data_IF_463720336754
#
_entry.id   IF_463720336754
#
_cell.length_a   1.000
_cell.length_b   1.000
_cell.length_c   1.000
_cell.angle_alpha   90.00
_cell.angle_beta   90.00
_cell.angle_gamma   90.00
#
_symmetry.space_group_name_H-M   'P 1'
#
loop_
_entity.id
_entity.type
_entity.pdbx_description
1 polymer ?
#
# COMPACT_ATOMS: atom_id res chain seq x y z
N UNK A 1 -25.70 19.70 -14.20
CA UNK A 1 -25.30 19.01 -13.69
C UNK A 1 -24.24 18.32 -13.71
N UNK A 2 -24.26 17.56 -14.24
CA UNK A 2 -22.95 17.18 -14.78
C UNK A 2 -22.21 16.88 -13.52
N UNK A 3 -22.45 16.71 -12.76
CA UNK A 3 -21.55 16.64 -12.26
C UNK A 3 -20.94 15.40 -12.60
N UNK A 4 -20.13 15.85 -12.12
CA UNK A 4 -19.18 14.73 -12.26
C UNK A 4 -18.90 13.87 -11.62
N UNK A 5 -19.08 12.88 -11.73
CA UNK A 5 -19.16 11.30 -10.95
C UNK A 5 -18.03 11.35 -10.61
N UNK A 6 -16.92 11.90 -11.34
CA UNK A 6 -15.78 11.17 -10.96
C UNK A 6 -15.07 11.98 -10.17
N UNK A 7 -15.98 12.88 -9.63
CA UNK A 7 -15.38 13.53 -7.68
C UNK A 7 -15.48 13.07 -6.97
N UNK A 8 -15.98 12.30 -6.29
CA UNK A 8 -15.74 11.05 -5.28
C UNK A 8 -14.62 10.88 -5.14
N UNK A 9 -14.36 9.70 -6.06
CA UNK A 9 -12.71 9.30 -6.36
C UNK A 9 -11.85 10.59 -6.15
N UNK A 10 -11.95 11.44 -6.58
CA UNK A 10 -10.76 12.72 -6.28
C UNK A 10 -10.45 13.26 -5.22
N UNK A 11 -11.39 13.17 -4.58
CA UNK A 11 -11.54 13.40 -2.75
C UNK A 11 -11.08 12.73 -2.30
N UNK A 12 -10.69 11.19 -2.49
CA UNK A 12 -10.10 9.91 -1.37
C UNK A 12 -8.52 10.43 -1.41
N UNK A 13 -8.24 10.66 -0.89
CA UNK A 13 -6.56 10.82 -0.60
C UNK A 13 -5.55 9.20 0.21
N UNK A 14 -5.96 8.59 0.67
CA UNK A 14 -5.41 6.94 0.53
C UNK A 14 -7.27 6.02 0.66
N UNK A 15 -6.61 4.70 0.16
CA UNK A 15 -7.68 3.44 0.66
C UNK A 15 -6.90 2.39 0.15
N UNK A 16 -8.08 1.33 0.26
CA UNK A 16 -7.65 -0.10 -0.55
C UNK A 16 -7.51 -0.12 -1.70
N UNK A 17 -7.21 -0.67 -2.77
CA UNK A 17 -7.36 -1.11 -4.06
C UNK A 17 -7.66 -2.75 -4.23
N UNK A 18 -8.79 -3.00 -5.27
CA UNK A 18 -8.86 -4.37 -5.74
C UNK A 18 -9.62 -3.86 -7.08
N UNK A 19 -9.25 -4.54 -8.10
CA UNK A 19 -9.63 -4.69 -9.31
C UNK A 19 -11.08 -5.28 -9.45
N UNK A 20 -11.66 -5.81 -7.80
CA UNK A 20 -12.51 -6.64 -7.51
C UNK A 20 -13.50 -5.74 -7.22
N UNK A 21 -13.20 -4.77 -6.57
CA UNK A 21 -14.19 -3.75 -6.10
C UNK A 21 -15.31 -2.83 -7.08
N UNK A 22 -16.11 -2.74 -7.13
CA UNK A 22 -17.00 -1.75 -7.77
C UNK A 22 -16.62 -0.53 -8.05
N UNK A 23 -16.12 0.05 -6.98
CA UNK A 23 -15.95 1.69 -6.85
C UNK A 23 -13.95 1.69 -7.36
N UNK A 24 -14.03 0.50 -7.48
CA UNK A 24 -12.07 0.46 -7.03
C UNK A 24 -11.09 0.66 -5.75
N UNK A 25 -11.86 0.66 -5.16
CA UNK A 25 -11.74 1.48 -3.89
C UNK A 25 -12.66 1.56 -2.56
N UNK A 26 -11.75 1.28 -1.18
CA UNK A 26 -12.65 1.10 -0.17
C UNK A 26 -12.03 1.61 0.99
N UNK A 27 -12.84 2.65 1.91
CA UNK A 27 -11.63 2.96 3.33
C UNK A 27 -12.73 1.97 4.02
N UNK A 28 -13.34 1.00 4.01
CA UNK A 28 -13.85 0.16 5.05
C UNK A 28 -12.69 -1.55 5.06
N UNK A 29 -11.73 -1.19 5.88
CA UNK A 29 -10.62 -2.43 6.27
C UNK A 29 -11.68 -3.68 6.44
N UNK A 30 -12.57 -3.46 7.32
CA UNK A 30 -13.38 -5.34 7.92
C UNK A 30 -14.26 -5.51 6.60
N UNK A 31 -14.80 -4.75 5.70
CA UNK A 31 -15.34 -5.35 4.44
C UNK A 31 -14.44 -5.74 3.36
N UNK A 32 -13.23 -4.88 3.38
CA UNK A 32 -12.18 -5.31 2.50
C UNK A 32 -11.98 -6.59 2.58
N UNK A 33 -11.73 -7.24 4.07
CA UNK A 33 -11.31 -8.37 4.62
C UNK A 33 -12.39 -9.31 4.09
N UNK A 34 -13.86 -9.04 4.68
CA UNK A 34 -14.55 -9.93 4.20
C UNK A 34 -15.05 -10.30 3.07
N UNK A 35 -14.26 -9.53 2.13
CA UNK A 35 -14.90 -9.69 0.48
C UNK A 35 -13.59 -10.39 -0.10
N UNK A 36 -12.52 -10.28 0.09
CA UNK A 36 -10.72 -10.78 -0.42
C UNK A 36 -10.46 -11.08 0.18
N UNK A 37 -10.32 -11.40 1.37
CA UNK A 37 -9.12 -12.22 2.58
C UNK A 37 -9.75 -13.38 3.16
N UNK A 38 -8.77 -14.69 3.62
CA UNK A 38 -9.03 -15.73 4.27
C UNK A 38 -8.51 -15.62 5.65
N UNK A 39 -9.08 -16.10 6.72
CA UNK A 39 -8.51 -15.78 7.83
C UNK A 39 -7.41 -16.75 7.98
N UNK A 40 -6.85 -18.18 7.20
CA UNK A 40 -5.72 -19.03 7.54
C UNK A 40 -4.61 -18.46 6.68
N UNK A 41 -4.77 -17.32 6.12
CA UNK A 41 -3.90 -16.90 4.65
C UNK A 41 -2.81 -15.94 5.60
N UNK A 42 -1.58 -16.13 5.31
CA UNK A 42 -0.59 -14.88 5.70
C UNK A 42 -1.20 -13.44 4.60
N UNK A 43 -0.80 -12.20 5.30
CA UNK A 43 -1.53 -11.12 4.72
C UNK A 43 -0.40 -10.53 4.00
N UNK A 44 -0.19 -10.12 2.77
CA UNK A 44 1.11 -9.09 2.18
C UNK A 44 0.09 -7.82 1.94
N UNK A 45 0.72 -6.59 2.74
CA UNK A 45 0.22 -5.21 2.51
C UNK A 45 1.61 -4.63 1.63
N UNK A 46 0.39 -3.48 0.77
CA UNK A 46 1.84 -2.92 -0.75
C UNK A 46 0.91 -1.47 -0.32
N UNK A 47 2.38 -0.98 -0.18
CA UNK A 47 1.85 0.48 -0.58
C UNK A 47 2.67 1.68 -1.48
N UNK A 48 1.29 2.49 -2.67
CA UNK A 48 1.47 2.85 -3.66
C UNK A 48 0.94 4.19 -3.78
N UNK A 49 1.56 5.10 -4.61
CA UNK A 49 1.28 6.22 -4.81
C UNK A 49 -0.31 6.57 -5.20
N UNK A 50 -0.95 7.31 -4.92
CA UNK A 50 -2.34 7.79 -5.68
C UNK A 50 -2.22 8.18 -6.72
N UNK A 51 -1.64 8.99 -7.39
CA UNK A 51 -1.16 9.51 -8.45
C UNK A 51 -1.67 8.08 -9.76
N UNK A 52 -1.32 6.89 -9.59
CA UNK A 52 -1.54 5.59 -10.22
C UNK A 52 -2.54 5.16 -9.91
N UNK A 53 -3.19 5.15 -9.18
CA UNK A 53 -4.63 4.72 -8.97
C UNK A 53 -5.60 5.72 -9.63
N UNK A 54 -5.32 7.24 -9.54
CA UNK A 54 -5.83 8.00 -10.31
C UNK A 54 -5.97 7.83 -11.66
N UNK A 55 -4.83 8.01 -12.24
CA UNK A 55 -4.34 7.74 -13.62
C UNK A 55 -4.66 6.76 -14.48
N UNK A 56 -5.11 5.56 -13.73
CA UNK A 56 -5.58 3.88 -13.85
C UNK A 56 -4.23 3.52 -14.35
N UNK A 57 -3.27 3.46 -13.61
CA UNK A 57 -2.12 2.87 -14.33
C UNK A 57 -1.42 1.84 -12.97
N UNK A 58 -2.47 0.73 -13.15
CA UNK A 58 -2.58 -0.51 -11.88
C UNK A 58 -1.75 -1.59 -12.25
N UNK A 59 -1.07 -1.28 -13.34
CA UNK A 59 -0.76 -2.75 -13.72
C UNK A 59 0.65 -3.86 -13.04
N UNK A 60 0.92 -3.15 -12.11
CA UNK A 60 2.07 -3.71 -11.52
C UNK A 60 1.27 -4.07 -9.78
N UNK A 61 0.24 -3.33 -9.60
CA UNK A 61 -0.60 -3.56 -8.99
C UNK A 61 -1.38 -5.11 -8.98
N UNK A 62 -2.29 -5.06 -10.17
CA UNK A 62 -3.08 -6.04 -10.21
C UNK A 62 -2.08 -6.98 -10.51
N UNK A 63 -1.46 -7.05 -10.90
CA UNK A 63 -0.66 -8.20 -10.98
C UNK A 63 -0.09 -8.77 -9.51
N UNK A 64 0.28 -8.04 -8.56
CA UNK A 64 0.32 -8.55 -7.32
C UNK A 64 -0.46 -8.49 -6.44
N UNK A 65 -1.33 -8.40 -6.67
CA UNK A 65 -2.58 -8.88 -6.12
C UNK A 65 -2.84 -10.32 -6.47
N UNK A 66 -2.73 -10.34 -7.61
CA UNK A 66 -3.50 -11.43 -8.59
C UNK A 66 -1.99 -12.60 -8.26
N UNK A 67 -0.59 -12.58 -7.96
CA UNK A 67 -0.53 -13.26 -7.73
C UNK A 67 0.06 -13.87 -5.57
N UNK A 68 -0.14 -12.79 -5.42
CA UNK A 68 -0.56 -13.10 -4.20
C UNK A 68 -1.53 -14.22 -4.14
N UNK A 69 -2.68 -13.56 -4.41
CA UNK A 69 -4.19 -14.90 -4.30
C UNK A 69 -3.71 -16.01 -5.08
N UNK A 70 -3.05 -16.00 -5.80
CA UNK A 70 -2.74 -17.24 -7.36
C UNK A 70 -1.54 -18.42 -5.63
N UNK A 71 -0.96 -17.60 -4.89
CA UNK A 71 0.03 -18.29 -4.36
C UNK A 71 -0.82 -18.53 -2.99
N UNK A 72 -2.10 -18.90 -2.79
CA UNK A 72 -2.60 -18.55 -1.43
C UNK A 72 -2.54 -17.56 -0.10
N UNK A 73 -1.87 -16.80 -0.39
CA UNK A 73 -2.29 -15.01 -0.01
C UNK A 73 -3.32 -14.03 0.17
N UNK A 74 -3.63 -13.27 1.07
CA UNK A 74 -4.49 -12.12 1.40
C UNK A 74 -3.05 -11.00 0.92
N UNK A 75 -3.97 -10.27 -0.42
CA UNK A 75 -3.27 -8.78 -0.66
C UNK A 75 -4.26 -7.49 0.30
N UNK A 76 -3.56 -6.80 0.57
CA UNK A 76 -3.83 -5.41 0.80
C UNK A 76 -3.30 -4.45 0.24
N UNK A 77 -3.54 -3.73 -0.74
CA UNK A 77 -3.10 -2.92 -1.68
C UNK A 77 -3.45 -1.38 -1.57
N UNK A 78 -2.65 -0.79 -0.76
CA UNK A 78 -3.47 0.44 -0.04
C UNK A 78 -2.63 1.92 -1.15
N UNK A 79 -3.15 2.89 -1.45
CA UNK A 79 -2.53 4.15 -2.35
C UNK A 79 -2.63 5.50 -1.36
N UNK A 80 -1.80 5.97 -1.61
CA UNK A 80 -1.66 7.14 -0.93
C UNK A 80 -0.67 8.32 -1.46
N UNK A 81 -1.38 9.36 -1.19
CA UNK A 81 -0.06 10.44 -1.70
C UNK A 81 1.51 10.86 -1.40
N UNK A 82 1.71 9.97 0.05
CA UNK A 82 2.96 10.00 0.33
C UNK A 82 3.60 10.95 1.11
N UNK A 83 2.63 11.96 1.10
CA UNK A 83 3.63 13.41 1.80
C UNK A 83 2.71 14.03 2.58
N UNK A 84 2.73 14.23 3.58
CA UNK A 84 1.52 14.75 4.25
C UNK A 84 1.45 16.51 4.27
N UNK A 85 0.16 16.94 3.47
CA UNK A 85 -0.15 17.87 3.76
C UNK A 85 -1.48 18.23 4.66
N UNK A 86 -1.21 18.32 5.54
CA UNK A 86 -1.91 18.42 6.60
C UNK A 86 -3.33 19.48 6.67
N UNK A 87 -2.84 20.67 5.75
CA UNK A 87 -3.95 21.51 5.57
C UNK A 87 -4.89 21.00 4.45
N UNK A 88 -4.17 20.56 3.72
CA UNK A 88 -5.63 19.78 2.94
C UNK A 88 -6.16 18.62 3.78
N UNK A 89 -6.27 18.17 4.13
CA UNK A 89 -6.75 17.14 5.47
C UNK A 89 -5.98 15.89 4.82
N UNK A 90 -5.05 15.71 3.76
CA UNK A 90 -4.78 14.16 3.43
C UNK A 90 -3.92 13.72 5.05
N UNK A 91 -3.98 12.27 5.10
CA UNK A 91 -3.90 11.24 5.80
C UNK A 91 -2.27 11.57 5.71
N UNK A 92 -1.69 11.15 7.19
CA UNK A 92 -0.32 10.80 7.02
C UNK A 92 0.25 9.39 7.25
N UNK A 93 1.23 8.98 7.22
CA UNK A 93 1.48 7.54 6.50
C UNK A 93 1.13 6.58 8.17
N UNK A 94 1.65 7.40 9.61
CA UNK A 94 0.89 6.68 10.73
C UNK A 94 -1.01 6.62 10.62
N UNK A 95 -1.07 7.42 9.86
CA UNK A 95 -3.15 7.36 10.09
C UNK A 95 -3.14 5.97 9.43
N UNK A 96 -2.55 6.15 7.86
CA UNK A 96 -2.62 5.00 6.79
C UNK A 96 -2.72 3.96 7.55
N UNK A 97 -1.12 3.48 7.94
CA UNK A 97 -1.07 1.85 8.66
C UNK A 97 -1.98 2.21 9.61
N UNK A 98 -2.63 2.60 10.78
CA UNK A 98 -3.51 2.64 11.57
C UNK A 98 -4.99 2.02 10.67
N UNK A 99 -5.35 2.79 9.72
CA UNK A 99 -6.40 2.43 8.91
C UNK A 99 -6.82 1.15 8.14
N UNK A 100 -5.39 1.25 7.74
CA UNK A 100 -5.25 0.08 6.76
C UNK A 100 -4.60 -1.23 7.28
N UNK A 101 -3.46 -1.28 7.94
CA UNK A 101 -2.60 -2.27 8.16
C UNK A 101 -2.64 -2.64 9.65
N UNK A 102 -3.58 -2.08 10.32
CA UNK A 102 -3.58 -2.50 11.87
C UNK A 102 -5.04 -2.61 11.92
N UNK A 103 -5.53 -3.77 12.84
CA UNK A 103 -6.94 -3.66 13.17
C UNK A 103 -6.95 -4.26 14.84
N UNK A 104 -8.14 -3.67 15.16
CA UNK A 104 -7.86 -3.82 16.88
C UNK A 104 -6.38 -4.07 17.92
N UNK A 105 -5.52 -3.10 17.16
CA UNK A 105 -4.17 -2.68 17.51
C UNK A 105 -3.08 -3.91 17.31
N UNK A 106 -3.38 -4.34 16.74
CA UNK A 106 -2.57 -5.61 15.88
C UNK A 106 -2.57 -5.47 14.37
N UNK A 107 -1.37 -6.24 13.98
CA UNK A 107 -1.08 -5.31 12.60
C UNK A 107 -2.37 -6.35 11.27
N UNK A 108 -2.69 -6.38 10.44
CA UNK A 108 -3.81 -6.91 9.65
C UNK A 108 -2.89 -7.23 8.52
N UNK A 109 -1.62 -7.28 8.83
CA UNK A 109 -0.91 -7.78 7.44
C UNK A 109 0.90 -8.31 8.34
N UNK A 110 1.56 -9.12 7.50
CA UNK A 110 2.61 -9.63 7.98
C UNK A 110 4.06 -9.14 7.30
N UNK A 111 3.51 -8.15 6.67
CA UNK A 111 4.72 -7.79 5.69
C UNK A 111 4.35 -6.73 4.65
N UNK A 112 4.82 -5.56 4.74
CA UNK A 112 4.54 -4.64 4.02
C UNK A 112 5.25 -4.06 2.47
N UNK A 113 4.88 -4.10 1.60
CA UNK A 113 5.90 -3.94 0.62
C UNK A 113 6.14 -2.62 -0.26
N UNK A 114 6.80 -1.66 0.15
CA UNK A 114 7.24 -0.11 0.23
C UNK A 114 7.43 0.03 -1.57
N UNK A 115 6.25 0.51 -2.34
CA UNK A 115 6.64 0.93 -3.56
C UNK A 115 7.21 2.44 -3.64
N UNK A 116 6.70 3.16 -2.48
CA UNK A 116 7.24 4.92 -2.67
C UNK A 116 8.63 4.92 -2.56
N UNK A 117 9.08 6.09 -3.35
CA UNK A 117 10.02 6.67 -3.43
C UNK A 117 11.15 6.90 -2.34
N UNK A 118 11.40 6.36 -1.18
CA UNK A 118 11.22 7.22 0.30
C UNK A 118 10.56 5.98 0.91
N UNK A 119 11.67 6.11 2.06
CA UNK A 119 11.45 5.14 3.13
C UNK A 119 10.18 5.60 4.21
N UNK A 120 9.77 5.17 4.79
CA UNK A 120 8.84 5.53 5.61
C UNK A 120 9.08 6.85 6.77
N UNK A 121 10.25 6.46 7.36
CA UNK A 121 10.29 7.27 7.81
C UNK A 121 11.48 9.00 7.70
N UNK A 122 11.43 9.19 5.86
CA UNK A 122 11.69 9.95 5.66
C UNK A 122 11.03 10.90 5.19
N UNK A 123 9.53 10.93 5.34
CA UNK A 123 8.57 11.82 4.89
C UNK A 123 8.36 12.71 6.53
N UNK A 124 8.32 11.67 7.38
CA UNK A 124 8.50 12.94 8.99
C UNK A 124 7.30 12.40 9.22
N UNK A 125 6.26 11.67 8.65
CA UNK A 125 4.76 11.50 9.05
C UNK A 125 4.82 10.07 9.38
N UNK A 126 5.78 9.29 9.76
CA UNK A 126 5.62 8.37 10.90
C UNK A 126 7.30 8.30 11.58
N UNK A 127 7.26 8.21 12.62
CA UNK A 127 8.68 7.51 13.86
C UNK A 127 9.08 6.87 12.92
N UNK A 128 10.07 6.60 13.29
CA UNK A 128 11.08 5.02 14.17
C UNK A 128 10.48 4.41 14.77
N UNK A 129 10.06 4.89 16.30
CA UNK A 129 9.22 4.52 17.34
C UNK A 129 8.16 3.98 16.88
N UNK A 130 7.25 4.62 15.76
CA UNK A 130 5.71 4.62 15.73
C UNK A 130 6.27 2.95 15.15
N UNK A 131 6.95 3.16 13.90
CA UNK A 131 7.29 1.73 13.28
C UNK A 131 7.84 0.35 14.38
N UNK A 132 8.34 0.79 15.09
CA UNK A 132 9.01 -0.21 16.05
C UNK A 132 7.52 -0.76 16.88
N UNK A 133 6.38 -0.01 17.45
CA UNK A 133 5.10 -0.53 17.74
C UNK A 133 4.35 -1.18 17.15
N UNK A 134 4.49 -0.77 15.67
CA UNK A 134 3.58 -1.76 14.82
C UNK A 134 4.17 -2.49 14.74
N UNK A 135 5.33 -3.33 14.49
CA UNK A 135 6.02 -4.23 14.33
C UNK A 135 5.96 -5.00 13.04
N UNK A 136 5.80 -4.56 11.99
CA UNK A 136 5.19 -4.77 10.62
C UNK A 136 6.80 -4.59 9.69
N UNK A 137 7.35 -5.71 9.32
CA UNK A 137 8.56 -6.05 8.72
C UNK A 137 8.28 -4.87 7.15
N UNK A 138 8.93 -4.15 6.71
CA UNK A 138 8.78 -3.45 5.49
C UNK A 138 10.22 -3.86 4.47
N UNK A 139 9.44 -4.45 3.33
CA UNK A 139 10.15 -4.62 2.35
C UNK A 139 9.97 -3.47 1.37
N UNK A 140 11.63 -2.68 0.91
CA UNK A 140 11.64 -1.71 0.03
C UNK A 140 11.35 -2.55 -1.68
N UNK A 141 9.85 -2.34 -1.84
CA UNK A 141 9.98 -2.67 -2.92
C UNK A 141 10.39 -2.38 -4.25
N UNK A 142 10.46 -0.53 -4.57
CA UNK A 142 10.03 -0.03 -5.63
C UNK A 142 11.33 -0.67 -6.90
N UNK A 143 12.40 -1.18 -6.49
CA UNK A 143 13.04 -2.24 -7.49
C UNK A 143 12.21 -2.95 -8.07
N UNK A 144 11.54 -3.76 -7.51
CA UNK A 144 11.04 -4.90 -7.75
C UNK A 144 9.79 -4.78 -9.19
N UNK A 145 9.49 -3.39 -9.31
CA UNK A 145 8.56 -2.78 -9.88
C UNK A 145 9.26 -2.26 -11.31
N UNK A 146 10.34 -1.75 -11.18
CA UNK A 146 11.50 -1.18 -12.35
C UNK A 146 11.24 -2.14 -13.54
N UNK A 147 11.38 -1.32 -15.01
CA UNK A 147 11.54 -1.92 -16.08
C UNK A 147 12.88 -2.96 -16.06
N UNK A 148 12.62 -4.19 -16.80
CA UNK A 148 13.55 -4.80 -16.40
C UNK A 148 15.57 -4.68 -16.54
N UNK A 149 15.71 -3.68 -17.33
CA UNK A 149 16.87 -3.02 -17.63
C UNK A 149 17.37 -2.84 -16.13
N UNK A 150 16.19 -1.45 -15.89
CA UNK A 150 16.64 -0.51 -14.91
C UNK A 150 17.04 -2.24 -13.41
N UNK A 151 16.11 -2.76 -13.49
CA UNK A 151 15.98 -3.82 -12.68
C UNK A 151 17.39 -4.26 -12.14
N UNK A 152 18.00 -4.94 -14.07
CA UNK A 152 19.39 -5.46 -14.27
C UNK A 152 19.95 -4.54 -13.20
N UNK A 153 20.26 -3.42 -13.48
CA UNK A 153 21.33 -2.42 -13.20
C UNK A 153 21.76 -2.76 -11.34
N UNK A 154 20.30 -1.72 -11.24
CA UNK A 154 20.18 -2.27 -9.64
C UNK A 154 20.29 -3.37 -9.48
N UNK A 155 20.38 -4.74 -9.45
CA UNK A 155 20.65 -5.79 -8.91
C UNK A 155 22.07 -6.02 -8.41
N UNK A 156 22.80 -5.24 -9.31
CA UNK A 156 24.32 -5.78 -9.55
C UNK A 156 24.84 -5.02 -7.83
N UNK A 157 24.80 -4.22 -7.85
CA UNK A 157 24.69 -2.45 -6.06
C UNK A 157 23.30 -3.48 -5.41
N UNK A 158 22.78 -4.35 -5.31
CA UNK A 158 21.84 -4.96 -4.45
C UNK A 158 22.04 -6.02 -3.68
N UNK A 159 21.84 -5.88 -2.34
CA UNK A 159 21.68 -6.50 -1.11
C UNK A 159 20.48 -7.30 -1.45
N UNK A 160 20.06 -8.61 -1.52
CA UNK A 160 19.52 -9.13 -1.86
C UNK A 160 18.88 -9.20 -0.67
N UNK A 161 19.43 -8.71 0.97
CA UNK A 161 18.00 -8.67 1.82
C UNK A 161 17.28 -7.45 1.79
N UNK A 162 16.86 -6.63 1.14
CA UNK A 162 15.94 -5.56 1.59
C UNK A 162 14.77 -5.63 2.37
N UNK A 163 15.44 -6.04 2.83
CA UNK A 163 14.16 -6.26 4.42
C UNK A 163 14.23 -5.05 5.02
N UNK A 164 13.69 -4.11 5.47
CA UNK A 164 13.74 -3.63 6.95
C UNK A 164 12.39 -3.59 7.55
N UNK A 165 13.25 -4.15 8.93
CA UNK A 165 12.62 -4.44 10.01
C UNK A 165 12.65 -2.99 10.85
N UNK A 166 11.36 -2.56 11.08
CA UNK A 166 11.07 -1.19 12.09
C UNK A 166 10.80 -1.45 13.35
#
# INVERSE_FOLDING_TARGET
GGEMPAEPSAYCWAGIYHPGLPELYTTDLIRYKKMFCKEDRPTVGMIFYRDEWIWGDLQYQNTFIRECERQGMNAIAVFTNGLPVSEMGMPTLSQVFHNYFMADGRPAVDIIVNTLKFSFTASGSITKEELKEISIPVLEGYSLIMPEQEWAKSKEGMNPVEISIS
#
